data_IF_768808733148
#
_entry.id   IF_768808733148
#
_cell.length_a   1.000
_cell.length_b   1.000
_cell.length_c   1.000
_cell.angle_alpha   90.00
_cell.angle_beta   90.00
_cell.angle_gamma   90.00
#
_symmetry.space_group_name_H-M   'P 1'
#
loop_
_entity.id
_entity.type
_entity.pdbx_description
1 polymer ?
#
# COMPACT_ATOMS: atom_id res chain seq x y z
N UNK A 1 -6.37 -19.47 4.41
CA UNK A 1 -5.43 -18.91 3.64
C UNK A 1 -5.96 -17.39 3.35
N UNK A 2 -7.14 -17.14 3.48
CA UNK A 2 -8.04 -15.92 3.44
C UNK A 2 -8.22 -15.22 5.11
N UNK A 3 -7.76 -15.49 6.07
CA UNK A 3 -7.58 -14.98 7.31
C UNK A 3 -6.51 -14.43 7.97
N UNK A 4 -5.54 -15.05 7.27
CA UNK A 4 -4.17 -14.46 7.67
C UNK A 4 -4.09 -13.29 6.63
N UNK A 5 -4.36 -12.89 5.10
CA UNK A 5 -4.36 -12.15 4.31
C UNK A 5 -4.98 -10.89 5.22
N UNK A 6 -6.30 -10.83 5.33
CA UNK A 6 -6.58 -10.24 6.79
C UNK A 6 -6.52 -9.22 7.71
N UNK A 7 -5.63 -10.69 8.33
CA UNK A 7 -4.87 -10.03 9.45
C UNK A 7 -3.83 -9.19 9.14
N UNK A 8 -3.22 -9.35 8.04
CA UNK A 8 -1.98 -8.47 8.14
C UNK A 8 -2.38 -7.21 7.09
N UNK A 9 -3.74 -7.22 6.59
CA UNK A 9 -3.92 -6.07 6.51
C UNK A 9 -4.50 -5.05 7.20
N UNK A 10 -5.05 -5.33 8.22
CA UNK A 10 -5.64 -4.34 9.64
C UNK A 10 -4.17 -4.21 10.17
N UNK A 11 -2.96 -4.93 10.56
CA UNK A 11 -1.87 -4.57 11.23
C UNK A 11 -1.27 -3.27 10.50
N UNK A 12 -0.84 -3.53 8.80
CA UNK A 12 -0.66 -2.50 8.45
C UNK A 12 -1.45 -1.18 8.28
N UNK A 13 -2.61 -1.29 8.06
CA UNK A 13 -3.62 -0.17 8.48
C UNK A 13 -3.37 0.68 9.43
N UNK A 14 -3.10 -0.06 11.13
CA UNK A 14 -3.08 0.39 12.00
C UNK A 14 -1.27 0.91 12.68
N UNK A 15 -0.79 0.45 11.71
CA UNK A 15 0.77 0.69 11.65
C UNK A 15 0.70 2.39 10.86
N UNK A 16 0.15 2.64 10.19
CA UNK A 16 0.13 3.21 8.68
C UNK A 16 -0.27 4.92 10.13
N UNK A 17 -1.53 4.54 10.50
CA UNK A 17 -2.87 5.37 11.19
C UNK A 17 -1.61 5.72 12.40
N UNK A 18 -0.69 4.60 13.39
CA UNK A 18 -0.18 5.08 14.30
C UNK A 18 1.22 6.01 14.19
N UNK A 19 1.41 5.88 12.88
CA UNK A 19 2.75 6.64 12.49
C UNK A 19 2.45 7.92 12.22
N UNK A 20 1.13 8.39 11.41
CA UNK A 20 0.48 9.78 11.49
C UNK A 20 0.02 9.42 12.85
N UNK A 21 0.16 9.44 13.79
CA UNK A 21 -0.25 9.69 14.83
C UNK A 21 1.03 9.93 15.96
N UNK A 22 1.79 9.97 15.80
CA UNK A 22 3.29 9.97 16.26
C UNK A 22 3.72 11.17 15.31
N UNK A 23 3.79 11.48 14.29
CA UNK A 23 4.19 12.41 13.53
C UNK A 23 3.52 13.77 14.06
N UNK A 24 2.11 13.35 14.11
CA UNK A 24 1.11 14.25 14.41
C UNK A 24 1.55 14.86 16.09
N UNK A 25 2.01 14.35 16.93
CA UNK A 25 2.56 14.58 17.89
C UNK A 25 3.95 15.10 18.22
N UNK A 26 4.74 15.00 17.21
CA UNK A 26 6.24 15.53 17.34
C UNK A 26 5.82 16.57 16.45
N UNK A 27 5.48 16.78 15.91
CA UNK A 27 4.78 18.49 14.99
C UNK A 27 4.24 19.12 15.71
N UNK A 28 3.32 18.75 16.91
CA UNK A 28 2.86 19.10 17.96
C UNK A 28 3.43 19.67 18.93
N UNK A 29 4.67 19.05 19.45
CA UNK A 29 5.56 19.74 20.25
C UNK A 29 6.74 20.55 19.46
N UNK A 30 7.21 20.71 18.42
CA UNK A 30 7.92 21.22 17.91
C UNK A 30 7.77 23.29 17.43
N UNK A 31 6.82 23.19 17.53
CA UNK A 31 6.26 24.55 16.66
C UNK A 31 5.79 25.76 17.97
N UNK A 32 5.76 25.48 19.22
CA UNK A 32 5.14 25.92 19.84
C UNK A 32 6.10 26.98 20.77
N UNK A 33 5.57 28.48 20.14
CA UNK A 33 6.43 29.79 20.44
C UNK A 33 6.32 29.54 21.93
N UNK A 34 7.23 29.63 22.87
CA UNK A 34 7.48 30.22 23.87
C UNK A 34 6.64 31.03 24.63
N UNK A 35 5.86 31.71 24.51
CA UNK A 35 5.09 33.07 25.32
C UNK A 35 3.75 32.77 25.64
N UNK A 36 3.17 32.86 27.01
CA UNK A 36 2.34 33.42 27.84
C UNK A 36 0.89 32.71 27.50
N UNK A 37 0.64 31.39 26.93
CA UNK A 37 -0.22 30.86 26.69
C UNK A 37 -0.11 29.38 26.96
N UNK A 38 -1.17 28.66 28.10
CA UNK A 38 -1.20 27.45 28.27
C UNK A 38 -0.60 26.27 27.39
N UNK A 39 0.20 25.97 27.32
CA UNK A 39 1.05 25.08 26.38
C UNK A 39 0.54 24.03 25.97
N UNK A 40 -0.81 23.44 26.89
CA UNK A 40 -1.24 22.20 26.27
C UNK A 40 -2.46 22.33 25.89
N UNK A 41 -3.25 23.90 25.41
CA UNK A 41 -4.26 23.65 24.42
C UNK A 41 -4.01 23.87 23.44
N UNK A 42 -2.83 24.78 23.00
CA UNK A 42 -2.41 25.07 21.77
C UNK A 42 -1.66 24.25 21.11
N UNK A 43 -0.63 23.15 21.87
CA UNK A 43 -0.74 22.05 21.30
C UNK A 43 -1.55 21.27 20.99
N UNK A 44 -2.54 20.88 21.55
CA UNK A 44 -3.89 19.90 21.47
C UNK A 44 -4.30 20.68 19.76
N UNK A 45 -5.05 22.11 19.54
CA UNK A 45 -5.60 22.47 17.95
C UNK A 45 -4.43 22.05 17.19
N UNK A 46 -3.36 22.38 17.48
CA UNK A 46 -2.62 22.07 16.20
C UNK A 46 -2.54 20.68 15.84
N UNK A 47 -2.04 19.86 16.92
CA UNK A 47 -2.38 18.27 16.78
C UNK A 47 -3.18 17.92 16.27
N UNK A 48 -4.59 18.50 16.55
CA UNK A 48 -5.98 17.80 15.85
C UNK A 48 -6.40 18.42 14.44
N UNK A 49 -5.59 19.86 13.91
CA UNK A 49 -5.50 20.16 12.90
C UNK A 49 -4.61 19.34 12.01
N UNK A 50 -3.02 19.27 12.73
CA UNK A 50 -2.48 18.36 11.48
C UNK A 50 -3.12 16.57 11.02
N UNK A 51 -3.74 16.04 12.29
CA UNK A 51 -4.00 14.88 12.53
C UNK A 51 -5.44 14.74 11.85
N UNK A 52 -6.43 15.57 11.57
CA UNK A 52 -7.09 15.80 10.78
C UNK A 52 -7.38 15.88 9.31
N UNK A 53 -6.10 16.06 8.76
CA UNK A 53 -5.61 15.85 7.45
C UNK A 53 -4.47 15.49 6.86
N UNK A 54 -4.25 14.42 8.27
CA UNK A 54 -3.09 13.60 7.84
C UNK A 54 -3.53 12.13 8.24
N UNK A 55 -4.54 12.12 8.29
CA UNK A 55 -5.39 10.41 9.01
C UNK A 55 -5.41 9.87 7.65
N UNK A 56 -6.78 10.96 7.37
CA UNK A 56 -7.67 10.79 5.68
C UNK A 56 -6.28 10.06 4.57
N UNK A 57 -5.23 11.44 4.50
CA UNK A 57 -4.13 10.95 3.76
C UNK A 57 -3.84 9.57 3.95
N UNK A 58 -3.40 9.37 4.95
CA UNK A 58 -2.46 8.39 5.08
C UNK A 58 -3.37 7.01 4.59
N UNK A 59 -4.88 6.93 5.20
CA UNK A 59 -5.68 5.95 4.61
C UNK A 59 -5.89 5.98 2.98
N UNK A 60 -6.20 6.87 2.32
CA UNK A 60 -6.15 7.30 0.57
C UNK A 60 -5.08 6.94 0.26
N UNK A 61 -3.74 6.76 1.02
CA UNK A 61 -2.43 6.65 0.52
C UNK A 61 -2.04 4.61 0.76
N UNK A 62 -2.78 4.22 1.55
CA UNK A 62 -2.64 2.80 1.88
C UNK A 62 -3.77 2.20 0.93
N UNK A 63 -4.83 2.73 0.67
CA UNK A 63 -5.48 1.95 -0.49
C UNK A 63 -5.33 2.21 -1.56
N UNK A 64 -4.62 3.20 -2.37
CA UNK A 64 -4.25 3.44 -3.36
C UNK A 64 -2.90 2.31 -3.57
N UNK A 65 -1.93 2.59 -2.82
CA UNK A 65 -1.34 1.25 -2.47
C UNK A 65 -1.12 0.14 -2.59
N UNK A 66 -2.53 -0.33 -2.11
CA UNK A 66 -3.47 -1.71 -2.38
C UNK A 66 -3.77 -1.48 -3.52
N UNK A 67 -4.45 -1.17 -4.05
CA UNK A 67 -4.87 -1.04 -5.26
C UNK A 67 -4.32 -1.58 -6.23
N UNK A 68 -2.71 -0.69 -6.37
CA UNK A 68 -1.23 -0.57 -7.47
C UNK A 68 -0.90 -1.83 -7.06
N UNK A 69 -1.29 -2.60 -6.15
CA UNK A 69 -0.48 -4.19 -5.73
C UNK A 69 -1.26 -4.94 -6.53
N UNK A 70 -2.64 -4.83 -6.32
CA UNK A 70 -3.77 -5.86 -6.75
C UNK A 70 -3.38 -5.87 -8.62
N UNK A 71 -3.48 -4.74 -9.19
CA UNK A 71 -3.38 -4.25 -10.58
C UNK A 71 -2.35 -3.69 -11.20
N UNK A 72 -1.95 -4.22 -11.85
CA UNK A 72 -0.61 -4.03 -12.41
C UNK A 72 -0.83 -1.76 -13.31
N UNK A 73 -2.14 -2.46 -14.55
CA UNK A 73 -2.30 -1.56 -15.67
C UNK A 73 -3.46 -0.77 -15.23
N UNK A 74 -4.94 -1.09 -14.46
CA UNK A 74 -5.79 0.25 -14.30
C UNK A 74 -5.30 1.04 -12.92
N UNK A 75 -4.59 0.32 -11.77
CA UNK A 75 -4.22 1.26 -10.55
C UNK A 75 -3.72 2.17 -11.40
N UNK A 76 -2.54 2.04 -12.11
CA UNK A 76 -1.01 2.96 -12.13
C UNK A 76 -1.37 3.99 -13.06
N UNK A 77 -2.34 3.66 -14.40
CA UNK A 77 -2.87 4.69 -15.54
C UNK A 77 -4.02 5.80 -14.41
N UNK A 78 -4.66 5.49 -13.99
CA UNK A 78 -6.03 6.34 -13.91
C UNK A 78 -6.22 6.83 -12.27
N UNK A 79 -5.35 5.71 -11.46
CA UNK A 79 -5.75 6.19 -9.85
C UNK A 79 -4.44 6.72 -9.29
N UNK A 80 -3.46 6.87 -9.65
CA UNK A 80 -2.51 7.42 -9.29
C UNK A 80 -2.51 8.98 -9.66
N UNK A 81 -2.76 9.00 -10.94
CA UNK A 81 -2.79 10.31 -11.75
C UNK A 81 -4.45 11.18 -10.66
N UNK A 82 -5.14 10.65 -10.69
CA UNK A 82 -6.43 11.39 -9.70
C UNK A 82 -6.40 11.36 -8.58
N UNK A 83 -5.63 10.62 -8.18
CA UNK A 83 -5.66 10.73 -6.03
C UNK A 83 -4.87 11.87 -6.23
N UNK A 84 -3.28 12.22 -7.10
CA UNK A 84 -2.27 13.36 -7.08
C UNK A 84 -3.16 14.37 -7.49
N UNK A 85 -4.11 14.42 -8.50
CA UNK A 85 -4.71 15.54 -8.91
C UNK A 85 -5.65 15.96 -7.39
N UNK A 86 -6.01 15.16 -6.71
CA UNK A 86 -7.35 15.59 -5.80
C UNK A 86 -6.56 16.26 -4.76
N UNK A 87 -5.74 15.20 -4.56
CA UNK A 87 -4.56 16.44 -3.36
C UNK A 87 -3.63 17.57 -3.93
N UNK A 88 -3.36 17.56 -5.23
CA UNK A 88 -2.55 19.05 -5.32
C UNK A 88 -4.49 19.63 -5.75
N UNK A 89 -4.96 19.59 -6.21
CA UNK A 89 -6.41 20.38 -5.74
C UNK A 89 -7.39 20.95 -4.71
N UNK A 90 -6.68 20.27 -3.97
CA UNK A 90 -6.94 19.89 -2.07
C UNK A 90 -5.77 21.27 -1.55
N UNK A 91 -4.75 20.76 -1.51
CA UNK A 91 -3.63 21.60 -1.44
C UNK A 91 -4.14 23.09 -1.87
N UNK A 92 -3.90 23.59 -3.16
CA UNK A 92 -3.55 24.59 -3.72
C UNK A 92 -4.95 25.13 -3.18
N UNK A 93 -6.53 24.63 -2.91
CA UNK A 93 -7.63 25.37 -2.08
C UNK A 93 -7.19 25.61 -0.79
N UNK A 94 -6.81 24.75 0.24
CA UNK A 94 -6.41 24.67 1.52
C UNK A 94 -5.89 26.23 1.32
N UNK A 95 -4.23 26.04 0.83
CA UNK A 95 -3.39 27.10 0.71
C UNK A 95 -3.95 28.24 0.40
N UNK A 96 -5.06 28.36 -0.48
CA UNK A 96 -5.38 30.25 -0.46
C UNK A 96 -6.32 30.49 0.32
N UNK A 97 -7.32 29.68 0.65
CA UNK A 97 -8.03 29.64 2.13
C UNK A 97 -7.97 30.18 3.32
N UNK A 98 -6.92 29.27 3.78
CA UNK A 98 -6.21 29.72 5.16
C UNK A 98 -4.91 28.95 5.11
N UNK A 99 -3.74 30.46 4.72
CA UNK A 99 -3.04 30.56 4.89
C UNK A 99 -1.92 29.57 6.06
N UNK A 100 -2.28 30.06 7.09
CA UNK A 100 -1.93 29.06 8.50
C UNK A 100 -2.01 27.49 8.31
N UNK A 101 -2.74 27.11 7.30
CA UNK A 101 -3.14 25.33 6.88
C UNK A 101 -1.86 24.97 6.46
N UNK A 102 -1.72 25.92 4.93
CA UNK A 102 -0.06 25.75 4.33
C UNK A 102 0.95 24.64 4.88
N UNK A 103 1.55 25.02 5.84
CA UNK A 103 2.58 24.23 6.16
C UNK A 103 2.22 22.98 6.79
N UNK A 104 0.61 22.61 8.04
CA UNK A 104 0.54 21.13 8.32
C UNK A 104 0.06 20.23 7.00
N UNK A 105 -0.53 21.22 5.93
CA UNK A 105 -0.84 20.30 4.34
C UNK A 105 0.29 19.79 3.88
N UNK A 106 1.46 20.84 3.95
CA UNK A 106 2.37 20.33 3.20
C UNK A 106 3.11 18.81 3.96
N UNK A 107 3.45 18.90 5.14
CA UNK A 107 3.83 17.52 5.96
C UNK A 107 2.74 16.69 5.36
N UNK A 108 1.32 16.90 5.58
CA UNK A 108 0.43 15.88 5.02
C UNK A 108 0.90 15.27 3.66
N UNK A 109 1.43 16.12 2.91
CA UNK A 109 1.60 15.44 1.52
C UNK A 109 3.09 14.91 1.26
N UNK A 110 3.93 14.62 2.32
CA UNK A 110 5.04 14.48 2.68
C UNK A 110 4.80 12.81 3.33
N UNK A 111 4.18 12.87 4.23
CA UNK A 111 3.28 11.58 4.63
C UNK A 111 2.92 10.77 3.87
N UNK A 112 1.79 11.39 2.92
CA UNK A 112 0.86 10.92 1.84
C UNK A 112 2.16 10.25 0.98
N UNK A 113 2.71 10.87 0.57
CA UNK A 113 3.91 9.90 -0.62
C UNK A 113 4.86 8.76 -0.10
N UNK A 114 5.15 9.24 1.70
CA UNK A 114 5.86 7.64 2.14
C UNK A 114 5.17 7.04 2.46
N UNK A 115 3.87 6.96 2.49
CA UNK A 115 3.05 6.01 3.38
C UNK A 115 2.77 5.18 1.98
N UNK A 116 2.14 6.06 0.62
CA UNK A 116 2.10 5.42 -0.32
C UNK A 116 3.42 4.47 -1.38
N UNK A 117 4.37 5.26 -0.98
CA UNK A 117 5.88 4.69 -1.66
C UNK A 117 5.73 3.24 -0.76
N UNK A 118 5.70 3.39 0.55
CA UNK A 118 6.05 2.04 1.29
C UNK A 118 4.65 1.45 0.82
N UNK A 119 3.75 1.75 1.19
CA UNK A 119 2.48 0.74 0.69
C UNK A 119 2.51 -0.12 -0.91
N UNK A 120 2.71 0.94 -1.72
CA UNK A 120 2.90 0.26 -3.30
C UNK A 120 4.33 -1.32 -3.68
N UNK A 121 5.34 -0.60 -2.58
CA UNK A 121 6.65 -1.30 -2.72
C UNK A 121 6.01 -2.77 -1.99
N UNK A 122 5.20 -2.59 -0.49
CA UNK A 122 4.80 -4.11 0.07
C UNK A 122 3.60 -4.63 -0.51
N UNK A 123 2.89 -4.48 -1.15
CA UNK A 123 1.93 -5.32 -1.77
C UNK A 123 2.02 -5.54 -3.25
N UNK A 124 3.54 -4.76 -3.74
CA UNK A 124 3.77 -5.58 -4.67
C UNK A 124 5.19 -6.57 -4.58
N UNK A 125 5.43 -6.52 -3.86
CA UNK A 125 6.48 -7.45 -3.15
C UNK A 125 5.70 -8.87 -2.73
N UNK A 126 4.60 -8.71 -1.69
CA UNK A 126 3.44 -9.74 -1.50
C UNK A 126 3.02 -10.45 -2.33
N UNK A 127 2.00 -9.70 -3.59
CA UNK A 127 1.75 -10.32 -5.03
C UNK A 127 2.99 -11.49 -5.88
N UNK A 128 4.61 -11.07 -5.67
CA UNK A 128 5.73 -11.70 -6.62
C UNK A 128 5.70 -12.98 -5.18
N UNK A 129 5.90 -12.52 -3.95
CA UNK A 129 6.20 -14.11 -3.18
C UNK A 129 5.12 -14.80 -3.44
N UNK A 130 3.59 -14.34 -3.45
CA UNK A 130 2.56 -15.30 -3.56
C UNK A 130 2.43 -16.10 -5.13
N UNK A 131 3.13 -15.03 -6.18
CA UNK A 131 3.44 -15.94 -7.55
C UNK A 131 4.45 -16.88 -7.67
N UNK A 132 5.70 -16.26 -6.95
CA UNK A 132 6.73 -17.85 -6.54
C UNK A 132 6.21 -18.82 -5.92
N UNK A 133 5.58 -18.16 -4.84
CA UNK A 133 4.96 -19.55 -4.21
C UNK A 133 4.21 -20.56 -4.86
N UNK A 134 3.57 -20.13 -5.92
CA UNK A 134 2.69 -21.30 -6.90
C UNK A 134 3.26 -21.79 -8.06
N UNK A 135 4.45 -20.94 -8.08
CA UNK A 135 5.84 -21.30 -9.54
C UNK A 135 5.94 -22.75 -8.75
N UNK A 136 6.78 -22.47 -7.69
CA UNK A 136 7.65 -23.46 -6.99
C UNK A 136 6.49 -24.89 -6.41
N UNK A 137 5.18 -24.99 -6.15
CA UNK A 137 4.59 -25.62 -5.69
C UNK A 137 3.90 -26.42 -7.17
N UNK A 138 3.81 -25.75 -8.79
CA UNK A 138 3.98 -26.20 -9.67
C UNK A 138 5.00 -26.87 -10.59
N UNK A 139 6.08 -26.60 -10.04
CA UNK A 139 7.35 -26.93 -9.76
C UNK A 139 7.56 -28.52 -9.58
N UNK A 140 7.15 -28.49 -8.36
CA UNK A 140 6.94 -29.65 -7.44
C UNK A 140 6.15 -30.58 -7.46
N UNK A 141 4.81 -30.46 -8.26
CA UNK A 141 3.53 -31.42 -8.80
C UNK A 141 4.01 -31.84 -10.03
N UNK A 142 5.13 -31.31 -11.20
CA UNK A 142 5.40 -31.54 -12.06
C UNK A 142 6.65 -32.52 -12.18
N UNK A 143 7.36 -32.39 -11.14
CA UNK A 143 8.08 -33.31 -10.75
C UNK A 143 8.08 -34.41 -10.08
N UNK A 144 7.00 -34.23 -9.54
CA UNK A 144 6.40 -35.89 -8.80
C UNK A 144 5.44 -36.53 -10.14
N UNK A 145 4.98 -36.23 -10.98
CA UNK A 145 4.55 -36.33 -11.97
C UNK A 145 5.66 -37.13 -13.09
N UNK A 146 6.84 -36.45 -13.12
CA UNK A 146 7.82 -36.94 -14.11
C UNK A 146 8.29 -38.25 -13.65
N UNK A 147 8.64 -38.06 -11.87
CA UNK A 147 8.84 -39.32 -11.00
C UNK A 147 7.78 -40.79 -11.46
N UNK A 148 6.80 -40.01 -11.26
CA UNK A 148 5.77 -41.53 -10.93
C UNK A 148 5.65 -41.74 -12.70
N UNK A 149 5.60 -40.81 -13.40
CA UNK A 149 5.50 -41.47 -14.74
C UNK A 149 6.60 -42.56 -15.45
N UNK A 150 8.31 -42.07 -14.82
CA UNK A 150 9.26 -42.71 -14.69
C UNK A 150 9.49 -44.69 -14.61
N UNK A 151 8.58 -44.45 -12.99
CA UNK A 151 8.90 -45.96 -12.83
C UNK A 151 7.43 -46.28 -12.85
N UNK A 152 6.37 -46.02 -13.88
CA UNK A 152 5.73 -46.94 -14.59
C UNK A 152 6.22 -46.88 -16.04
N UNK A 153 7.25 -46.97 -16.29
CA UNK A 153 7.82 -47.05 -17.92
C UNK A 153 7.40 -46.13 -18.85
N UNK A 154 6.41 -45.18 -18.39
CA UNK A 154 5.75 -44.10 -19.01
C UNK A 154 6.75 -42.86 -20.20
N UNK A 155 6.80 -42.92 -21.18
CA UNK A 155 7.65 -41.87 -21.63
C UNK A 155 7.15 -40.27 -20.92
N UNK A 156 8.80 -39.91 -20.38
CA UNK A 156 8.60 -38.62 -19.54
C UNK A 156 8.08 -37.57 -20.19
N UNK A 157 8.33 -36.94 -21.46
CA UNK A 157 7.77 -36.02 -21.95
C UNK A 157 6.18 -36.16 -21.84
N UNK A 158 5.50 -35.03 -21.58
CA UNK A 158 3.94 -34.84 -22.03
C UNK A 158 3.29 -34.90 -23.23
N UNK A 159 2.27 -35.67 -23.90
CA UNK A 159 2.36 -36.00 -25.23
C UNK A 159 1.48 -34.54 -25.99
N UNK A 160 2.25 -34.03 -26.83
CA UNK A 160 2.19 -32.72 -27.52
C UNK A 160 0.32 -32.29 -27.59
N UNK A 161 -0.63 -33.45 -27.80
CA UNK A 161 -1.99 -32.77 -27.24
C UNK A 161 -2.29 -32.25 -26.02
N UNK A 162 -1.26 -32.63 -24.97
CA UNK A 162 -1.82 -32.35 -23.30
C UNK A 162 -0.97 -31.25 -23.52
N UNK A 163 -0.27 -30.45 -24.29
CA UNK A 163 0.52 -29.43 -23.93
C UNK A 163 -0.48 -28.22 -24.79
N UNK A 164 -0.71 -28.35 -26.54
CA UNK A 164 -1.47 -27.97 -27.18
C UNK A 164 -2.84 -27.78 -26.99
N UNK A 165 -3.53 -28.65 -25.98
CA UNK A 165 -4.96 -29.01 -26.28
C UNK A 165 -5.68 -29.19 -27.82
N UNK A 166 -5.22 -30.14 -28.70
CA UNK A 166 -5.44 -30.18 -29.81
C UNK A 166 -5.97 -32.03 -29.18
N UNK A 167 -6.72 -32.64 -30.06
CA UNK A 167 -6.91 -34.27 -30.23
C UNK A 167 -5.80 -34.52 -30.70
N UNK A 168 -5.42 -35.80 -29.89
CA UNK A 168 -4.78 -37.14 -30.67
C UNK A 168 -5.65 -37.57 -31.89
N UNK A 169 -5.34 -37.58 -33.20
CA UNK A 169 -5.74 -38.17 -34.28
C UNK A 169 -4.87 -39.49 -34.22
#
# INVERSE_FOLDING_TARGET
>A
MFGEIGGHLLSQAAAAILASILLSFLFSIRLVPINGVTRLSFARDRFLAFAGIAVPLAVVAFATGYLTGLSRQPAVTATIPAVLTLIGGVFAYVSAARPEARAPMGLGIILFALILVLSTNYYSAARESGRLGRLLLLSEQEKMITTRRANMNLQTDFPAWMLTGEPSR
#
